data_IF_422449915231
#
_entry.id   IF_422449915231
#
_cell.length_a   1.000
_cell.length_b   1.000
_cell.length_c   1.000
_cell.angle_alpha   90.00
_cell.angle_beta   90.00
_cell.angle_gamma   90.00
#
_symmetry.space_group_name_H-M   'P 1'
#
loop_
_entity.id
_entity.type
_entity.pdbx_description
1 polymer ?
#
# COMPACT_ATOMS: atom_id res chain seq x y z
N UNK A 1 7.66 -22.18 13.34
CA UNK A 1 7.66 -20.45 13.53
C UNK A 1 6.24 -19.85 13.56
N UNK A 2 6.04 -18.46 13.94
CA UNK A 2 4.93 -17.93 13.83
C UNK A 2 5.27 -16.30 12.92
N UNK A 3 4.31 -16.44 12.33
CA UNK A 3 4.57 -14.75 10.83
C UNK A 3 3.38 -14.13 11.12
N UNK A 4 3.31 -12.90 11.98
CA UNK A 4 1.86 -12.12 11.88
C UNK A 4 2.01 -10.85 10.38
N UNK A 5 1.17 -11.18 9.82
CA UNK A 5 0.78 -10.07 8.46
C UNK A 5 0.21 -8.94 9.10
N UNK A 6 0.29 -7.82 8.51
CA UNK A 6 -0.32 -6.93 9.19
C UNK A 6 -0.62 -6.23 7.55
N UNK A 7 -1.95 -4.92 7.51
CA UNK A 7 -2.15 -4.33 6.93
C UNK A 7 -2.79 -3.50 7.06
N UNK A 8 -2.92 -2.18 6.51
CA UNK A 8 -3.67 -1.28 6.56
C UNK A 8 -4.64 -0.52 7.90
N UNK A 9 -5.60 -1.93 8.12
CA UNK A 9 -6.73 -1.87 9.01
C UNK A 9 -5.69 -2.32 10.53
N UNK A 10 -4.32 -2.95 10.14
CA UNK A 10 -3.85 -2.52 11.56
C UNK A 10 -3.94 -0.95 12.17
N UNK A 11 -3.41 -0.19 11.40
CA UNK A 11 -3.36 1.35 11.50
C UNK A 11 -4.45 1.96 12.07
N UNK A 12 -5.92 1.91 11.03
CA UNK A 12 -7.00 2.26 11.53
C UNK A 12 -7.39 1.20 12.74
N UNK A 13 -7.45 0.56 13.33
CA UNK A 13 -7.80 -0.51 14.29
C UNK A 13 -6.95 0.33 15.61
N UNK A 14 -5.87 1.31 15.08
CA UNK A 14 -5.19 2.35 16.37
C UNK A 14 -5.62 3.88 16.54
N UNK A 15 -6.59 4.04 15.21
CA UNK A 15 -7.11 5.49 14.87
C UNK A 15 -6.46 6.60 13.91
N UNK A 16 -5.25 5.56 13.36
CA UNK A 16 -4.62 6.58 12.40
C UNK A 16 -4.75 6.94 11.39
N UNK A 17 -4.58 8.14 11.02
CA UNK A 17 -5.41 8.81 9.72
C UNK A 17 -4.33 8.02 8.41
N UNK A 18 -4.07 7.18 8.15
CA UNK A 18 -3.91 5.99 7.11
C UNK A 18 -4.48 5.84 5.77
N UNK A 19 -5.63 6.00 5.43
CA UNK A 19 -6.51 6.11 4.59
C UNK A 19 -5.88 7.30 3.32
N UNK A 20 -5.65 6.21 1.82
CA UNK A 20 -6.19 7.82 1.20
C UNK A 20 -6.45 8.97 0.94
N UNK A 21 -7.57 8.55 1.34
CA UNK A 21 -8.79 10.33 1.47
C UNK A 21 -8.12 10.76 2.67
N UNK A 22 -7.99 10.58 3.70
CA UNK A 22 -6.90 11.37 4.76
C UNK A 22 -5.82 11.88 4.06
N UNK A 23 -5.35 11.09 3.57
CA UNK A 23 -4.16 12.22 3.16
C UNK A 23 -4.59 13.06 2.21
N UNK A 24 -5.07 12.96 1.11
CA UNK A 24 -5.83 13.52 -0.10
C UNK A 24 -6.36 14.97 0.94
N UNK A 25 -6.95 14.80 1.79
CA UNK A 25 -7.70 16.17 2.66
C UNK A 25 -6.31 16.38 3.45
N UNK A 26 -5.64 16.25 3.83
CA UNK A 26 -4.08 16.83 4.38
C UNK A 26 -3.44 17.64 2.95
N UNK A 27 -3.18 17.06 1.82
CA UNK A 27 -2.91 18.09 0.87
C UNK A 27 -3.49 19.15 0.83
N UNK A 28 -5.16 18.76 0.28
CA UNK A 28 -5.73 20.20 0.03
C UNK A 28 -5.81 21.37 1.56
N UNK A 29 -5.53 21.14 3.15
CA UNK A 29 -5.05 22.07 3.83
C UNK A 29 -3.57 22.63 3.69
N UNK A 30 -2.22 21.66 2.99
CA UNK A 30 -1.39 22.49 3.01
C UNK A 30 -1.38 23.38 1.87
N UNK A 31 -1.82 23.58 0.20
CA UNK A 31 -2.40 24.53 -0.13
C UNK A 31 -2.61 25.85 0.03
N UNK A 32 -3.19 26.47 0.74
CA UNK A 32 -3.64 27.39 1.44
C UNK A 32 -2.60 27.63 2.76
N UNK A 33 -1.50 27.19 2.98
CA UNK A 33 -0.54 27.49 3.09
C UNK A 33 0.32 28.25 2.39
N UNK A 34 0.64 27.67 1.10
CA UNK A 34 1.71 28.72 0.09
C UNK A 34 0.92 29.45 -0.79
N UNK A 35 -0.62 29.63 -1.14
CA UNK A 35 -0.76 29.45 -2.24
C UNK A 35 -1.09 31.38 -2.19
N UNK A 36 -1.37 31.51 -0.81
CA UNK A 36 -1.71 33.42 -0.38
C UNK A 36 -0.46 33.72 -0.23
N UNK A 37 0.08 35.03 -0.89
CA UNK A 37 1.73 35.19 -0.50
C UNK A 37 1.39 36.44 0.27
N UNK A 38 -0.09 36.88 0.64
CA UNK A 38 -0.03 38.28 1.22
C UNK A 38 -0.52 37.86 2.95
N UNK A 39 -1.45 36.57 2.93
CA UNK A 39 -1.67 35.95 3.90
C UNK A 39 -2.91 36.42 4.38
N UNK A 40 -4.05 35.66 4.53
CA UNK A 40 -5.09 35.72 5.55
C UNK A 40 -5.42 36.21 7.01
N UNK A 41 -4.05 36.07 7.75
CA UNK A 41 -4.16 35.23 8.98
C UNK A 41 -4.35 34.20 9.28
N UNK A 42 -3.73 33.74 10.17
CA UNK A 42 -3.98 32.09 11.10
C UNK A 42 -5.51 32.15 11.61
N UNK A 43 -6.20 32.65 12.00
CA UNK A 43 -7.87 32.60 12.22
C UNK A 43 -8.81 32.37 11.11
N UNK A 44 -8.34 32.99 9.53
CA UNK A 44 -9.08 32.63 8.90
C UNK A 44 -8.68 32.02 8.70
N UNK A 45 -7.51 31.02 8.30
CA UNK A 45 -6.72 29.79 8.15
C UNK A 45 -7.58 28.26 8.76
N UNK A 46 -7.57 29.05 10.05
CA UNK A 46 -7.93 28.28 10.95
C UNK A 46 -9.69 27.73 11.04
N UNK A 47 -10.26 28.68 10.60
CA UNK A 47 -11.95 28.78 10.59
C UNK A 47 -12.17 28.01 8.94
N UNK A 48 -11.70 28.46 8.10
CA UNK A 48 -11.89 28.27 6.28
C UNK A 48 -11.42 26.66 6.40
N UNK A 49 -10.20 26.04 6.80
CA UNK A 49 -9.47 25.01 6.75
C UNK A 49 -9.75 23.66 7.58
N UNK A 50 -9.67 24.47 9.13
CA UNK A 50 -9.10 23.46 10.17
C UNK A 50 -10.43 23.18 11.39
N UNK A 51 -11.60 24.15 11.45
CA UNK A 51 -12.80 24.14 12.42
C UNK A 51 -13.51 22.81 12.03
N UNK A 52 -13.99 22.90 11.20
CA UNK A 52 -14.43 21.63 11.17
C UNK A 52 -14.43 20.32 10.30
N UNK A 53 -13.24 20.50 10.00
CA UNK A 53 -12.58 18.85 9.70
C UNK A 53 -12.28 18.20 10.74
N UNK A 54 -13.28 17.35 10.60
CA UNK A 54 -12.80 16.07 11.70
C UNK A 54 -11.74 14.98 11.38
N UNK A 55 -10.69 15.42 12.48
CA UNK A 55 -9.32 14.93 12.22
C UNK A 55 -8.43 14.98 13.57
N UNK A 56 -6.96 14.06 13.23
CA UNK A 56 -6.37 14.39 14.18
C UNK A 56 -6.20 15.49 15.04
N UNK A 57 -6.56 16.18 16.52
CA UNK A 57 -5.86 17.26 17.02
C UNK A 57 -4.47 17.65 16.84
N UNK A 58 -3.75 16.87 17.01
CA UNK A 58 -2.14 16.91 17.07
C UNK A 58 -1.57 17.75 15.73
N UNK A 59 -2.17 16.72 14.27
CA UNK A 59 -2.21 17.31 12.73
C UNK A 59 -2.66 18.61 12.62
N UNK A 60 -4.04 19.10 13.02
CA UNK A 60 -4.79 20.28 12.86
C UNK A 60 -3.70 21.48 13.70
N UNK A 61 -3.03 21.21 14.73
CA UNK A 61 -2.52 22.27 15.33
C UNK A 61 -0.73 22.28 14.69
N UNK A 62 -0.20 21.34 14.37
CA UNK A 62 0.68 21.57 12.89
C UNK A 62 0.83 22.21 12.01
N UNK A 63 -0.20 21.87 11.79
CA UNK A 63 -0.41 23.16 10.28
C UNK A 63 -0.73 24.29 10.56
N UNK A 64 -1.77 24.57 11.46
CA UNK A 64 -1.91 25.56 12.36
C UNK A 64 -0.03 26.57 12.55
N UNK A 65 0.87 25.94 13.47
CA UNK A 65 1.57 26.44 13.74
C UNK A 65 2.79 26.65 12.33
N UNK A 66 2.29 25.43 11.77
CA UNK A 66 3.31 25.52 10.02
C UNK A 66 2.26 27.52 9.56
N UNK A 67 1.53 27.73 9.49
CA UNK A 67 1.01 28.38 9.02
C UNK A 67 0.98 30.02 9.37
N UNK A 68 1.24 29.84 11.10
CA UNK A 68 1.71 30.90 11.83
C UNK A 68 3.44 31.28 11.29
N UNK A 69 4.48 30.34 11.17
CA UNK A 69 5.75 30.83 10.63
C UNK A 69 6.34 31.13 9.64
N UNK A 70 4.72 31.23 8.80
CA UNK A 70 5.01 31.63 7.20
C UNK A 70 5.77 32.66 7.01
N UNK A 71 6.95 32.56 6.19
CA UNK A 71 7.75 33.61 5.57
C UNK A 71 8.00 34.03 4.44
N UNK A 72 7.86 35.06 3.66
CA UNK A 72 8.64 35.56 2.54
C UNK A 72 9.57 34.90 1.93
N UNK A 73 10.20 34.59 1.27
CA UNK A 73 11.57 34.10 1.15
C UNK A 73 12.24 34.45 -0.71
N UNK A 74 12.72 35.66 -1.48
CA UNK A 74 13.87 35.23 -2.58
C UNK A 74 14.07 34.12 -2.64
N UNK A 75 13.57 33.57 -3.65
CA UNK A 75 14.60 32.55 -4.80
C UNK A 75 15.29 33.13 -6.25
N UNK A 76 16.12 32.45 -6.55
CA UNK A 76 17.11 32.43 -7.87
C UNK A 76 15.73 32.99 -8.81
N UNK A 77 15.91 34.33 -9.86
CA UNK A 77 15.31 34.77 -10.61
C UNK A 77 14.27 36.12 -10.50
N UNK A 78 14.71 36.50 -8.80
CA UNK A 78 13.41 37.40 -8.63
C UNK A 78 11.88 36.85 -8.07
N UNK A 79 11.84 35.30 -8.17
CA UNK A 79 10.58 34.40 -7.53
C UNK A 79 10.62 34.84 -6.44
N UNK A 80 9.06 34.96 -5.53
CA UNK A 80 8.73 34.94 -4.40
C UNK A 80 8.50 33.12 -3.97
N UNK A 81 8.91 33.20 -2.98
CA UNK A 81 8.05 31.49 -2.47
C UNK A 81 7.77 32.00 -0.85
N UNK A 82 6.90 31.41 -0.53
CA UNK A 82 6.73 30.44 0.79
C UNK A 82 6.89 29.91 1.54
N UNK A 83 8.18 30.29 2.62
CA UNK A 83 8.30 28.79 3.44
C UNK A 83 8.15 28.80 5.17
N UNK A 84 8.26 27.45 5.58
CA UNK A 84 7.78 27.84 6.98
C UNK A 84 8.79 27.28 7.71
N UNK A 85 8.53 27.02 9.44
CA UNK A 85 9.59 26.37 10.15
C UNK A 85 9.26 24.85 9.72
N UNK A 86 8.57 24.26 9.63
CA UNK A 86 8.39 22.90 9.12
C UNK A 86 8.86 22.20 7.57
N UNK A 87 10.27 22.43 7.24
CA UNK A 87 10.85 22.13 5.78
C UNK A 87 9.93 20.86 4.85
N UNK A 88 9.45 19.67 5.91
CA UNK A 88 9.06 18.70 4.65
C UNK A 88 7.70 19.55 4.44
N UNK A 89 6.81 20.10 4.48
CA UNK A 89 5.62 20.60 4.03
C UNK A 89 6.25 21.65 3.44
N UNK A 90 6.82 22.50 3.07
CA UNK A 90 7.04 22.91 2.20
C UNK A 90 8.21 22.49 1.05
N UNK A 91 8.97 20.97 1.13
CA UNK A 91 9.46 20.28 0.08
C UNK A 91 7.54 19.36 -0.41
N UNK A 92 6.92 19.02 0.95
CA UNK A 92 5.87 18.46 0.05
C UNK A 92 4.74 19.26 -0.83
N UNK A 93 4.75 20.97 -0.32
CA UNK A 93 3.98 21.94 -1.45
C UNK A 93 4.54 21.49 -2.86
N UNK A 94 6.12 21.93 -2.77
CA UNK A 94 6.78 21.57 -4.32
C UNK A 94 6.54 21.01 -5.04
N UNK A 95 6.16 19.76 -4.52
CA UNK A 95 5.93 18.29 -4.92
C UNK A 95 4.34 17.42 -5.41
N UNK A 96 3.36 18.61 -4.67
CA UNK A 96 1.69 18.25 -5.17
C UNK A 96 1.57 19.37 -5.55
N UNK A 97 1.83 21.04 -5.62
CA UNK A 97 1.55 21.91 -6.26
C UNK A 97 1.09 22.01 -7.74
N UNK A 98 1.89 21.09 -8.78
CA UNK A 98 1.64 21.31 -9.98
C UNK A 98 1.96 19.24 -10.40
N UNK A 99 1.14 18.73 -9.98
CA UNK A 99 0.91 17.06 -9.50
C UNK A 99 -0.20 16.47 -10.39
N UNK A 100 -0.35 16.31 -11.53
CA UNK A 100 -1.29 15.54 -12.54
C UNK A 100 -2.21 14.50 -11.25
N UNK A 101 -1.33 13.86 -11.36
CA UNK A 101 -2.17 12.65 -9.87
C UNK A 101 -2.99 13.28 -8.66
N UNK A 102 -2.42 14.32 -7.80
CA UNK A 102 -3.19 15.23 -7.18
C UNK A 102 -4.55 15.55 -7.85
N UNK A 103 -4.19 16.25 -8.73
CA UNK A 103 -5.32 16.74 -9.89
C UNK A 103 -6.56 15.76 -9.84
N UNK A 104 -5.79 14.74 -10.30
CA UNK A 104 -6.98 13.52 -10.84
C UNK A 104 -7.54 13.05 -9.39
N UNK A 105 -7.14 12.78 -8.46
CA UNK A 105 -7.43 12.16 -7.40
C UNK A 105 -8.42 13.04 -6.27
N UNK A 106 -7.99 15.00 -6.71
CA UNK A 106 -9.27 15.70 -6.19
C UNK A 106 -10.56 15.69 -7.01
N UNK A 107 -10.43 15.08 -8.48
CA UNK A 107 -12.12 14.64 -9.21
C UNK A 107 -12.69 13.76 -9.03
N UNK A 108 -11.76 12.86 -8.50
CA UNK A 108 -12.37 11.06 -8.19
C UNK A 108 -13.46 10.93 -7.09
N UNK A 109 -14.58 10.99 -7.42
CA UNK A 109 -15.76 10.99 -6.55
C UNK A 109 -15.70 10.28 -5.10
N UNK A 110 -15.48 11.52 -4.14
CA UNK A 110 -15.77 11.14 -2.57
C UNK A 110 -16.66 10.57 -1.73
N UNK A 111 -17.87 10.77 -2.54
CA UNK A 111 -19.45 11.09 -2.06
C UNK A 111 -20.57 9.97 -2.04
N UNK A 112 -20.03 8.94 -2.35
CA UNK A 112 -20.24 7.66 -2.79
C UNK A 112 -20.28 6.14 -1.47
N UNK A 113 -21.36 6.35 -0.77
CA UNK A 113 -21.56 5.19 0.36
C UNK A 113 -20.44 4.34 1.05
N UNK A 114 -19.08 4.06 0.26
CA UNK A 114 -17.88 3.38 0.30
C UNK A 114 -16.95 4.70 0.36
N UNK A 115 -16.38 5.27 0.89
CA UNK A 115 -15.45 6.56 0.27
C UNK A 115 -13.97 6.12 0.88
N UNK A 116 -13.45 5.07 -0.24
CA UNK A 116 -12.58 4.20 -0.29
C UNK A 116 -12.02 4.59 -1.48
N UNK A 117 -10.95 5.56 -1.90
CA UNK A 117 -10.08 5.83 -2.91
C UNK A 117 -9.07 4.59 -3.01
N UNK A 118 -9.11 3.59 -3.84
CA UNK A 118 -7.73 2.99 -4.29
C UNK A 118 -7.11 3.48 -5.06
N UNK A 119 -5.96 3.91 -4.79
CA UNK A 119 -4.66 4.37 -5.60
C UNK A 119 -4.38 4.31 -6.77
N UNK A 120 -3.82 2.58 -6.53
CA UNK A 120 -3.30 1.35 -7.14
C UNK A 120 -4.15 1.36 -8.60
N UNK A 121 -5.71 1.16 -8.40
CA UNK A 121 -6.63 0.75 -9.09
C UNK A 121 -7.25 2.15 -9.87
N UNK A 122 -7.02 3.03 -9.55
CA UNK A 122 -7.02 4.46 -10.00
C UNK A 122 -6.15 4.55 -11.12
N UNK A 123 -4.68 4.17 -10.53
CA UNK A 123 -3.23 4.80 -11.50
C UNK A 123 -3.86 3.82 -12.70
N UNK A 124 -4.18 2.38 -12.04
CA UNK A 124 -3.97 1.12 -13.15
C UNK A 124 -4.52 1.43 -14.26
N UNK A 125 -6.34 2.45 -14.00
CA UNK A 125 -7.10 3.18 -15.05
C UNK A 125 -6.53 3.83 -15.96
N UNK A 126 -5.74 4.43 -15.33
CA UNK A 126 -5.07 6.18 -16.26
C UNK A 126 -4.41 5.32 -17.37
N UNK A 127 -3.39 4.51 -16.70
CA UNK A 127 -2.24 4.18 -17.21
C UNK A 127 -2.94 2.89 -18.28
N UNK A 128 -3.58 1.86 -18.38
CA UNK A 128 -4.27 1.25 -18.83
C UNK A 128 -4.71 1.81 -20.24
N UNK A 129 -6.03 3.02 -20.52
CA UNK A 129 -5.73 3.64 -21.01
C UNK A 129 -5.26 4.45 -22.36
N UNK A 130 -3.93 5.17 -21.59
CA UNK A 130 -2.77 5.68 -22.30
C UNK A 130 -1.89 3.99 -22.94
N UNK A 131 -2.04 3.02 -22.71
CA UNK A 131 -1.68 1.97 -23.01
C UNK A 131 -2.45 1.71 -24.52
N UNK A 132 -4.05 1.02 -24.27
CA UNK A 132 -5.00 1.53 -24.87
C UNK A 132 -4.56 2.42 -26.11
N UNK A 133 -4.38 3.24 -25.83
CA UNK A 133 -4.98 4.60 -26.90
C UNK A 133 -3.49 4.26 -27.86
N UNK A 134 -1.93 4.04 -27.21
CA UNK A 134 -0.99 3.43 -27.67
C UNK A 134 -0.79 1.92 -28.92
N UNK A 135 -1.80 1.72 -28.60
CA UNK A 135 -2.03 0.30 -29.05
C UNK A 135 -3.66 -0.61 -29.80
N UNK A 136 -4.41 0.44 -29.50
CA UNK A 136 -5.94 0.81 -29.78
C UNK A 136 -6.26 1.47 -31.76
N UNK A 137 -6.96 0.61 -32.21
CA UNK A 137 -7.64 1.36 -33.44
C UNK A 137 -7.07 1.34 -34.59
N UNK A 138 -6.25 0.08 -35.01
CA UNK A 138 -5.89 -0.16 -36.69
C UNK A 138 -4.62 -0.29 -36.45
N UNK A 139 -3.80 0.90 -35.65
CA UNK A 139 -2.40 1.51 -36.07
C UNK A 139 -1.27 1.03 -34.70
N UNK A 140 -0.29 0.64 -34.79
CA UNK A 140 0.45 0.66 -33.53
C UNK A 140 1.35 1.78 -33.51
N UNK A 141 0.79 2.38 -32.14
CA UNK A 141 1.86 3.48 -32.34
C UNK A 141 3.13 3.06 -31.48
N UNK A 142 3.99 4.09 -31.06
CA UNK A 142 5.51 4.02 -30.75
C UNK A 142 5.67 5.35 -29.60
N UNK A 143 6.27 5.07 -28.36
CA UNK A 143 6.21 6.07 -27.46
C UNK A 143 6.63 7.41 -28.52
N UNK A 144 7.33 7.35 -29.07
CA UNK A 144 7.96 8.38 -29.85
C UNK A 144 6.65 8.86 -30.61
N UNK A 145 5.99 8.61 -31.33
CA UNK A 145 4.12 9.22 -31.74
C UNK A 145 3.42 9.95 -30.86
N UNK A 146 2.87 11.33 -32.16
CA UNK A 146 2.26 12.18 -31.32
C UNK A 146 0.88 12.01 -31.37
N UNK A 147 0.19 12.10 -29.92
CA UNK A 147 -1.23 12.02 -29.81
C UNK A 147 -2.13 12.34 -31.01
N UNK A 148 -2.76 11.40 -31.05
CA UNK A 148 -3.86 11.96 -31.65
C UNK A 148 -5.48 12.62 -31.23
N UNK A 149 -5.62 11.45 -30.08
CA UNK A 149 -6.79 11.53 -28.99
C UNK A 149 -6.85 10.75 -28.12
N UNK A 150 -7.07 10.86 -27.28
CA UNK A 150 -7.17 10.40 -25.76
C UNK A 150 -8.15 9.63 -24.88
N UNK A 151 -8.27 8.34 -24.38
CA UNK A 151 -9.94 7.71 -24.49
C UNK A 151 -10.14 8.07 -22.74
N UNK A 152 -8.92 8.31 -22.04
CA UNK A 152 -9.44 9.13 -20.67
C UNK A 152 -9.95 10.41 -20.68
N UNK A 153 -11.32 10.59 -19.94
CA UNK A 153 -11.47 12.08 -19.82
C UNK A 153 -10.58 12.63 -19.35
N UNK A 154 -10.05 12.47 -18.13
CA UNK A 154 -8.94 13.57 -17.53
C UNK A 154 -7.82 13.85 -18.32
N UNK A 155 -7.21 12.96 -19.12
CA UNK A 155 -6.32 13.16 -19.90
C UNK A 155 -6.14 13.76 -20.60
N UNK A 156 -7.30 13.37 -21.83
CA UNK A 156 -7.82 14.28 -22.76
C UNK A 156 -8.05 15.61 -22.50
N UNK A 157 -9.19 15.98 -21.06
CA UNK A 157 -9.01 17.57 -20.76
C UNK A 157 -7.56 17.90 -20.52
N UNK A 158 -6.90 17.25 -19.95
CA UNK A 158 -6.00 17.88 -19.12
C UNK A 158 -4.52 18.25 -20.25
N UNK A 159 -4.63 17.62 -21.53
CA UNK A 159 -4.36 17.83 -22.50
C UNK A 159 -4.97 17.71 -24.03
N UNK A 160 -6.26 18.27 -23.85
CA UNK A 160 -6.76 19.04 -25.16
C UNK A 160 -6.23 20.28 -26.09
N UNK A 161 -5.25 20.90 -25.41
CA UNK A 161 -4.81 21.93 -26.06
C UNK A 161 -3.91 21.03 -27.42
N UNK A 162 -3.30 19.87 -26.83
CA UNK A 162 -2.62 19.03 -28.30
C UNK A 162 -3.50 18.23 -29.19
N UNK A 163 -4.81 17.71 -28.56
CA UNK A 163 -6.02 17.33 -29.51
C UNK A 163 -5.89 17.56 -30.85
N UNK A 164 -6.63 16.41 -31.94
CA UNK A 164 -6.80 17.21 -33.25
C UNK A 164 -7.85 18.30 -33.35
N UNK A 165 -9.03 18.29 -32.51
CA UNK A 165 -10.15 19.31 -32.80
C UNK A 165 -9.52 20.23 -32.32
N UNK A 166 -8.63 20.85 -31.36
CA UNK A 166 -8.02 21.90 -30.39
C UNK A 166 -7.15 22.81 -31.58
N UNK A 167 -6.25 21.40 -32.21
CA UNK A 167 -5.52 21.95 -33.09
C UNK A 167 -6.08 22.46 -34.18
N UNK A 168 -7.05 21.97 -34.80
CA UNK A 168 -7.81 22.27 -36.14
C UNK A 168 -8.64 23.68 -36.13
N UNK A 169 -9.01 23.82 -34.72
CA UNK A 169 -9.14 25.05 -34.35
C UNK A 169 -8.36 26.52 -34.30
N UNK A 170 -7.11 26.05 -33.72
CA UNK A 170 -6.01 27.04 -33.98
C UNK A 170 -5.55 26.93 -35.07
N UNK A 171 -4.98 26.26 -36.23
CA UNK A 171 -5.15 26.54 -37.97
C UNK A 171 -6.44 27.46 -38.19
N UNK A 172 -7.35 27.51 -38.00
CA UNK A 172 -8.57 28.30 -38.67
C UNK A 172 -8.48 30.10 -37.94
N UNK A 173 -7.76 29.83 -37.09
CA UNK A 173 -7.49 31.45 -35.95
C UNK A 173 -6.02 31.85 -36.39
N UNK A 174 -5.22 31.09 -37.12
CA UNK A 174 -3.84 31.93 -37.81
C UNK A 174 -3.09 31.82 -36.55
N UNK A 175 -3.03 31.06 -35.74
CA UNK A 175 -1.93 30.67 -34.76
C UNK A 175 -1.04 29.60 -35.30
N UNK A 176 0.68 30.16 -35.44
CA UNK A 176 1.23 29.70 -36.52
C UNK A 176 2.06 28.43 -35.89
N UNK A 177 1.84 28.07 -34.51
CA UNK A 177 2.75 26.90 -33.77
C UNK A 177 1.81 25.37 -33.82
N UNK A 178 1.98 24.49 -34.17
CA UNK A 178 1.41 22.95 -33.82
C UNK A 178 1.99 22.87 -32.80
N UNK A 179 1.50 23.08 -31.52
CA UNK A 179 1.85 22.11 -30.10
C UNK A 179 1.58 20.47 -30.41
N UNK A 180 2.50 19.67 -30.72
CA UNK A 180 2.32 18.75 -30.34
C UNK A 180 2.91 18.04 -28.98
N UNK A 181 2.17 16.65 -28.79
CA UNK A 181 2.80 15.87 -27.50
C UNK A 181 2.87 14.77 -27.94
N UNK A 182 3.73 13.88 -27.48
CA UNK A 182 3.97 11.79 -28.14
C UNK A 182 3.60 11.57 -26.45
N UNK A 183 3.60 10.95 -26.63
CA UNK A 183 3.11 9.48 -25.41
C UNK A 183 4.15 9.54 -24.76
N UNK A 184 5.47 9.42 -24.93
CA UNK A 184 6.32 9.30 -24.14
C UNK A 184 6.92 10.67 -23.41
N UNK A 185 5.88 11.80 -23.63
CA UNK A 185 6.50 12.99 -22.65
C UNK A 185 5.16 13.10 -21.52
N UNK A 186 4.16 12.85 -22.14
CA UNK A 186 2.54 12.14 -21.31
C UNK A 186 3.04 11.38 -20.29
N UNK A 187 3.36 9.82 -20.59
CA UNK A 187 3.73 8.38 -19.94
C UNK A 187 5.00 9.30 -18.79
N UNK A 188 6.02 9.86 -19.36
CA UNK A 188 7.75 10.54 -18.23
C UNK A 188 6.98 11.28 -17.43
N UNK A 189 5.60 12.63 -17.84
CA UNK A 189 5.14 13.04 -16.68
C UNK A 189 4.20 12.28 -15.72
N UNK A 190 3.11 11.55 -15.82
CA UNK A 190 3.02 10.46 -14.93
C UNK A 190 3.70 9.78 -14.22
N UNK A 191 5.11 9.08 -14.85
CA UNK A 191 5.76 8.54 -13.60
C UNK A 191 6.50 9.60 -13.00
N UNK A 192 6.65 10.67 -13.34
CA UNK A 192 7.66 11.73 -12.51
C UNK A 192 6.64 12.69 -11.46
N UNK A 193 5.40 12.58 -11.76
CA UNK A 193 4.33 13.00 -10.70
C UNK A 193 3.95 11.82 -9.90
N UNK A 194 4.00 10.64 -9.95
CA UNK A 194 3.81 9.32 -9.48
C UNK A 194 4.91 9.36 -8.52
N UNK A 195 5.92 9.22 -8.51
CA UNK A 195 7.00 9.63 -7.46
C UNK A 195 7.07 10.73 -6.53
N UNK A 196 6.81 11.73 -7.23
CA UNK A 196 6.55 13.08 -6.10
C UNK A 196 5.52 12.80 -5.46
N UNK A 197 4.07 11.90 -5.82
CA UNK A 197 2.70 11.60 -4.78
C UNK A 197 3.35 10.90 -3.70
N UNK A 198 4.40 9.87 -4.27
CA UNK A 198 4.55 8.77 -3.09
C UNK A 198 5.54 9.37 -2.55
N UNK A 199 6.46 10.76 -2.31
CA UNK A 199 6.99 11.62 -1.74
C UNK A 199 6.32 12.37 -0.55
N UNK A 200 5.44 12.91 -1.30
CA UNK A 200 3.97 13.75 -0.88
C UNK A 200 3.71 13.00 0.62
N UNK A 201 3.28 11.99 -0.06
CA UNK A 201 2.54 10.90 1.13
C UNK A 201 3.43 9.94 2.35
N UNK A 202 5.10 9.75 1.81
CA UNK A 202 6.07 9.13 2.41
C UNK A 202 6.07 10.58 3.77
N UNK A 203 5.81 11.74 3.35
CA UNK A 203 6.40 12.93 4.35
C UNK A 203 5.40 13.11 5.20
N UNK A 204 3.63 12.94 4.73
CA UNK A 204 2.80 12.57 5.74
C UNK A 204 2.57 11.72 6.47
N UNK A 205 3.08 10.46 6.21
CA UNK A 205 3.49 9.28 7.17
C UNK A 205 4.00 9.33 8.14
N UNK A 206 4.92 9.76 7.40
CA UNK A 206 6.82 10.05 8.15
C UNK A 206 6.62 10.87 9.13
N UNK A 207 6.20 12.40 8.79
CA UNK A 207 6.29 13.76 9.60
C UNK A 207 4.71 13.90 9.96
N UNK A 208 3.66 13.28 10.17
CA UNK A 208 2.86 13.41 10.93
C UNK A 208 2.23 12.25 11.30
N UNK A 209 1.69 11.48 10.59
CA UNK A 209 1.04 9.66 11.21
C UNK A 209 1.98 9.34 12.22
N UNK A 210 2.90 8.79 11.83
CA UNK A 210 4.24 8.27 12.82
C UNK A 210 4.79 9.24 13.72
N UNK A 211 3.89 10.34 13.81
CA UNK A 211 4.12 11.25 15.00
C UNK A 211 2.95 11.43 16.19
N UNK A 212 1.85 11.14 16.07
CA UNK A 212 1.01 10.27 16.86
C UNK A 212 0.82 9.58 17.72
N UNK A 213 0.97 10.09 18.85
CA UNK A 213 0.59 9.15 20.27
C UNK A 213 -0.26 8.47 19.96
N UNK A 214 -0.27 7.02 20.06
CA UNK A 214 -1.33 6.34 20.57
C UNK A 214 -1.01 5.16 21.54
N UNK A 215 -1.98 5.29 22.70
CA UNK A 215 -2.12 4.67 23.97
C UNK A 215 -2.53 3.31 23.87
N UNK A 216 -3.57 2.87 22.48
CA UNK A 216 -3.74 1.59 22.34
C UNK A 216 -2.98 0.03 21.84
N UNK A 217 -3.41 -1.36 21.74
CA UNK A 217 -2.36 -2.44 21.91
C UNK A 217 -3.76 -3.40 21.84
N UNK A 218 -3.20 -4.72 21.18
CA UNK A 218 -4.30 -5.57 20.60
C UNK A 218 -3.88 -6.65 21.46
N UNK A 219 -4.74 -7.44 22.71
CA UNK A 219 -4.56 -8.49 23.15
C UNK A 219 -3.94 -9.73 22.22
N UNK A 220 -5.12 -9.87 21.40
CA UNK A 220 -4.77 -11.11 20.25
C UNK A 220 -3.57 -11.06 19.42
N UNK A 221 -2.87 -9.87 19.21
CA UNK A 221 -1.19 -9.34 18.96
C UNK A 221 0.14 -9.89 19.95
N UNK A 222 -0.49 -9.21 21.04
CA UNK A 222 0.35 -10.08 22.40
C UNK A 222 0.60 -11.14 22.27
N UNK A 223 -0.68 -12.00 22.53
CA UNK A 223 -0.73 -13.30 22.42
C UNK A 223 -0.19 -14.12 21.52
N UNK A 224 0.28 -13.55 20.55
CA UNK A 224 1.12 -14.45 19.41
C UNK A 224 2.45 -14.29 19.33
N UNK A 225 3.28 -13.70 20.29
CA UNK A 225 4.71 -13.22 20.66
C UNK A 225 4.41 -13.99 22.26
N UNK A 226 3.81 -13.32 22.65
CA UNK A 226 4.03 -13.60 24.67
C UNK A 226 3.36 -14.99 25.23
N UNK A 227 4.46 -15.59 25.58
CA UNK A 227 4.15 -16.61 26.49
C UNK A 227 3.54 -16.56 27.86
N UNK A 228 2.51 -16.60 28.35
CA UNK A 228 1.68 -16.03 29.99
C UNK A 228 1.71 -17.59 30.54
N UNK A 229 1.89 -17.52 32.14
CA UNK A 229 1.37 -18.15 32.73
C UNK A 229 0.13 -18.02 32.99
N UNK A 230 -0.60 -19.48 34.29
CA UNK A 230 -1.52 -19.40 34.43
C UNK A 230 -1.89 -17.97 35.25
N UNK A 231 -1.24 -17.07 36.00
CA UNK A 231 -1.59 -15.81 36.78
C UNK A 231 -1.21 -14.99 35.56
N UNK A 232 -0.98 -14.75 34.17
CA UNK A 232 -1.04 -13.71 33.28
C UNK A 232 0.11 -13.13 33.16
N UNK A 233 1.41 -13.82 33.73
CA UNK A 233 3.01 -13.13 33.99
C UNK A 233 3.49 -13.74 32.54
N UNK A 234 4.24 -12.94 31.53
CA UNK A 234 4.75 -13.24 30.64
C UNK A 234 6.39 -13.81 30.96
N UNK A 235 6.06 -14.95 30.39
CA UNK A 235 6.91 -16.07 31.11
C UNK A 235 8.50 -16.41 29.34
N UNK A 236 8.09 -15.85 28.50
CA UNK A 236 8.99 -15.98 27.53
C UNK A 236 8.38 -15.12 26.41
N UNK A 237 8.90 -15.36 25.25
CA UNK A 237 8.76 -14.41 24.06
C UNK A 237 8.91 -15.88 22.29
N UNK A 238 8.28 -15.57 21.82
CA UNK A 238 7.79 -16.55 20.82
C UNK A 238 8.57 -16.15 19.79
N UNK A 239 9.69 -16.45 18.75
CA UNK A 239 10.13 -15.97 17.61
C UNK A 239 9.23 -16.12 16.69
N UNK A 240 9.05 -14.32 16.47
CA UNK A 240 7.43 -14.00 15.28
C UNK A 240 7.98 -13.22 14.32
N UNK A 241 7.89 -13.64 13.15
CA UNK A 241 7.89 -12.56 11.87
C UNK A 241 7.20 -11.76 11.38
N UNK A 242 7.66 -10.58 11.13
CA UNK A 242 6.54 -9.90 10.57
C UNK A 242 6.07 -9.52 9.29
N UNK A 243 5.25 -9.40 8.68
CA UNK A 243 5.42 -9.39 7.05
C UNK A 243 4.51 -7.87 7.23
N UNK A 244 5.38 -6.95 7.06
CA UNK A 244 4.28 -5.08 6.87
C UNK A 244 3.59 -4.80 5.82
N UNK A 245 2.87 -4.97 5.34
CA UNK A 245 2.37 -4.17 4.13
C UNK A 245 2.20 -2.83 4.53
N UNK A 246 2.09 -2.25 5.60
CA UNK A 246 1.82 -0.39 5.78
C UNK A 246 3.63 -0.03 5.65
N UNK A 247 3.63 0.95 5.58
CA UNK A 247 4.33 1.90 5.05
C UNK A 247 4.41 2.54 6.58
N UNK A 248 4.11 3.06 7.40
CA UNK A 248 4.47 3.30 8.90
C UNK A 248 4.88 2.25 9.73
N UNK A 249 5.47 2.77 11.25
CA UNK A 249 6.19 2.07 11.90
C UNK A 249 5.58 2.09 13.55
N UNK A 250 4.10 2.25 13.26
CA UNK A 250 3.16 1.86 14.08
C UNK A 250 3.46 0.74 15.27
N UNK A 251 3.60 -0.68 14.25
CA UNK A 251 3.97 -2.06 14.97
C UNK A 251 4.92 -1.92 15.78
N UNK A 252 6.28 -1.78 15.20
CA UNK A 252 7.41 -1.35 16.24
C UNK A 252 7.30 -0.12 17.63
N UNK A 253 6.42 0.51 17.36
CA UNK A 253 6.43 1.65 17.96
C UNK A 253 5.50 1.32 19.52
N UNK A 254 4.52 0.38 18.57
CA UNK A 254 3.32 0.00 20.00
C UNK A 254 3.98 -1.51 21.16
N UNK A 255 4.47 -2.02 20.19
CA UNK A 255 4.93 -3.53 20.72
C UNK A 255 6.51 -3.82 20.98
N UNK A 256 7.09 -2.65 21.28
CA UNK A 256 8.49 -2.01 21.66
C UNK A 256 9.50 -2.73 22.16
N UNK A 257 9.46 -4.21 20.66
CA UNK A 257 10.20 -5.27 21.45
C UNK A 257 10.98 -5.59 19.79
N UNK A 258 12.06 -6.07 20.00
CA UNK A 258 13.07 -6.89 18.95
C UNK A 258 12.25 -8.08 18.08
N UNK A 259 11.44 -6.91 17.08
CA UNK A 259 11.32 -8.30 16.02
C UNK A 259 11.65 -8.14 14.11
N UNK A 260 12.13 -9.19 14.04
CA UNK A 260 12.47 -9.26 12.53
C UNK A 260 11.19 -8.99 11.51
N UNK A 261 11.46 -7.64 10.92
CA UNK A 261 10.33 -7.12 10.31
C UNK A 261 10.61 -6.63 8.75
N UNK A 262 10.06 -7.58 8.28
CA UNK A 262 9.93 -7.36 6.39
C UNK A 262 8.71 -6.34 6.19
N UNK A 263 9.00 -5.01 5.17
CA UNK A 263 8.40 -4.18 4.50
C UNK A 263 8.60 -4.19 3.10
N UNK A 264 7.37 -5.38 2.89
CA UNK A 264 6.96 -5.59 1.29
C UNK A 264 7.01 -4.51 0.62
N UNK A 265 6.15 -3.31 0.82
CA UNK A 265 5.79 -1.83 0.11
C UNK A 265 6.63 -1.21 0.49
N UNK A 266 8.07 -1.38 1.23
CA UNK A 266 8.48 -0.27 1.51
C UNK A 266 8.19 0.81 2.90
N UNK A 267 9.35 1.32 3.47
CA UNK A 267 8.83 2.30 4.73
C UNK A 267 8.69 3.91 4.53
N UNK A 268 7.77 4.35 4.91
CA UNK A 268 8.23 6.01 5.34
C UNK A 268 9.11 6.25 6.38
N UNK A 269 10.09 7.43 5.50
CA UNK A 269 10.96 7.76 6.13
C UNK A 269 11.46 9.58 6.09
N UNK A 270 11.28 9.80 6.47
CA UNK A 270 11.75 11.72 6.52
C UNK A 270 12.93 11.92 5.96
N UNK A 271 13.42 11.06 6.25
CA UNK A 271 15.11 11.66 5.81
C UNK A 271 15.42 10.94 4.30
N UNK A 272 14.55 10.05 3.29
CA UNK A 272 14.58 9.95 2.15
C UNK A 272 14.62 11.49 1.25
N UNK A 273 14.91 11.09 0.17
CA UNK A 273 14.30 12.16 -1.02
C UNK A 273 13.47 11.02 -1.86
N UNK A 274 13.09 11.73 -3.03
CA UNK A 274 12.56 11.14 -4.30
C UNK A 274 12.98 10.12 -4.41
N UNK A 275 14.33 10.10 -5.00
CA UNK A 275 15.62 9.11 -4.94
C UNK A 275 15.64 7.98 -4.14
N UNK A 276 15.49 7.72 -2.82
CA UNK A 276 15.59 7.43 -2.10
C UNK A 276 14.81 6.46 -0.87
N UNK A 277 13.14 7.09 -1.63
CA UNK A 277 12.22 6.49 -1.34
C UNK A 277 11.96 4.88 -1.72
N UNK A 278 11.71 4.47 -0.78
CA UNK A 278 11.50 3.14 -1.32
C UNK A 278 10.04 2.77 -1.23
N UNK A 279 9.28 3.44 -1.15
CA UNK A 279 8.02 3.25 -0.82
C UNK A 279 7.41 2.71 -2.50
N UNK A 280 6.31 1.68 -2.11
CA UNK A 280 5.83 0.85 -3.25
C UNK A 280 4.48 1.36 -3.52
N UNK A 281 4.29 2.05 -4.29
CA UNK A 281 2.79 2.00 -5.31
C UNK A 281 2.57 1.70 -6.61
N UNK A 282 2.48 0.51 -6.88
CA UNK A 282 2.49 0.38 -8.33
C UNK A 282 1.57 -0.50 -8.16
N UNK A 283 1.03 -0.53 -9.60
CA UNK A 283 -0.18 -1.76 -10.07
C UNK A 283 0.39 -2.84 -10.33
N UNK A 284 -0.49 -3.92 -10.47
CA UNK A 284 -0.65 -5.06 -10.97
C UNK A 284 -0.27 -5.26 -12.21
N UNK A 285 0.04 -6.43 -12.98
CA UNK A 285 0.41 -6.73 -14.23
C UNK A 285 -1.27 -6.82 -14.71
N UNK A 286 -1.47 -6.14 -15.37
CA UNK A 286 -2.71 -6.03 -16.39
C UNK A 286 -2.46 -6.67 -18.09
N UNK A 287 -0.94 -6.68 -18.31
CA UNK A 287 -1.11 -7.51 -19.56
C UNK A 287 -1.05 -9.01 -19.87
N UNK A 288 -1.75 -9.44 -21.00
CA UNK A 288 -2.03 -10.94 -20.97
C UNK A 288 -0.68 -11.61 -20.92
N UNK A 289 -0.32 -12.79 -21.59
CA UNK A 289 0.81 -13.74 -21.32
C UNK A 289 1.57 -13.54 -22.15
N UNK A 290 1.02 -13.29 -23.69
CA UNK A 290 1.63 -13.23 -24.81
C UNK A 290 2.05 -11.65 -25.11
N UNK A 291 1.77 -10.82 -23.77
CA UNK A 291 2.37 -9.57 -24.08
C UNK A 291 3.13 -9.03 -23.09
N UNK A 292 2.67 -9.37 -22.05
CA UNK A 292 4.19 -9.12 -20.69
C UNK A 292 5.40 -8.83 -20.24
N UNK A 293 5.49 -9.81 -21.56
CA UNK A 293 7.21 -9.96 -21.41
C UNK A 293 8.08 -9.59 -22.61
N UNK A 294 7.13 -8.54 -23.28
CA UNK A 294 7.52 -7.99 -24.74
C UNK A 294 7.50 -6.59 -24.42
N UNK A 295 6.29 -6.45 -23.97
CA UNK A 295 5.95 -4.73 -23.71
C UNK A 295 6.30 -4.38 -22.43
N UNK A 296 7.37 -3.41 -22.28
CA UNK A 296 7.87 -2.89 -21.58
C UNK A 296 7.74 -1.49 -20.96
N UNK A 297 6.96 -0.76 -21.98
CA UNK A 297 6.90 0.83 -21.93
C UNK A 297 6.14 1.35 -20.89
N UNK A 298 5.17 1.01 -19.82
CA UNK A 298 5.11 1.31 -18.33
C UNK A 298 5.56 0.36 -17.84
N UNK A 299 6.49 -0.48 -17.49
CA UNK A 299 6.89 -1.75 -16.63
C UNK A 299 7.19 -0.65 -15.29
N UNK A 300 7.59 0.73 -15.81
CA UNK A 300 7.97 1.53 -13.96
C UNK A 300 6.97 1.68 -13.44
N UNK A 301 5.45 1.06 -13.72
CA UNK A 301 4.25 1.95 -12.97
C UNK A 301 4.07 0.38 -12.44
N UNK A 302 4.53 -0.87 -12.20
CA UNK A 302 4.51 -2.27 -12.42
C UNK A 302 4.76 -2.53 -10.25
N UNK A 303 4.14 -2.93 -9.92
CA UNK A 303 4.56 -3.28 -8.63
C UNK A 303 6.08 -4.29 -8.47
N UNK A 304 5.67 -4.79 -8.59
CA UNK A 304 6.93 -5.86 -9.01
C UNK A 304 7.99 -5.05 -9.56
N UNK A 305 8.14 -4.53 -10.19
CA UNK A 305 9.47 -3.38 -10.64
C UNK A 305 9.87 -3.09 -10.07
N UNK A 306 8.86 -1.69 -9.49
CA UNK A 306 8.98 -0.93 -8.12
C UNK A 306 9.88 -1.67 -7.02
N UNK A 307 9.31 -2.73 -6.64
CA UNK A 307 10.35 -3.63 -5.77
C UNK A 307 11.20 -4.18 -6.04
N UNK A 308 11.69 -4.31 -7.12
CA UNK A 308 13.34 -4.87 -7.37
C UNK A 308 13.66 -2.94 -7.31
N UNK A 309 13.61 -2.35 -8.63
CA UNK A 309 14.00 -0.93 -8.24
C UNK A 309 14.10 -0.35 -7.37
N UNK A 310 13.40 0.07 -5.99
CA UNK A 310 13.60 0.49 -4.84
C UNK A 310 14.19 -0.77 -4.14
N UNK A 311 14.66 -2.07 -4.15
CA UNK A 311 15.02 -2.97 -2.91
C UNK A 311 14.27 -2.78 -2.08
N UNK A 312 12.92 -3.34 -1.94
CA UNK A 312 12.20 -3.21 -0.53
C UNK A 312 12.48 -4.87 -0.19
N UNK A 313 11.53 -4.61 1.01
CA UNK A 313 11.56 -6.18 1.70
C UNK A 313 11.31 -7.43 1.03
N UNK A 314 12.22 -8.50 0.82
CA UNK A 314 11.92 -9.99 0.15
C UNK A 314 12.37 -10.84 1.56
N UNK A 315 13.05 -10.25 2.69
CA UNK A 315 13.28 -11.49 3.77
C UNK A 315 12.39 -12.32 4.01
N UNK A 316 10.39 -12.60 4.00
CA UNK A 316 9.88 -13.45 3.91
C UNK A 316 9.83 -14.91 3.53
N UNK A 317 10.87 -14.72 2.17
CA UNK A 317 10.85 -15.79 0.81
C UNK A 317 11.91 -16.81 1.86
N UNK A 318 12.93 -16.26 2.33
CA UNK A 318 13.90 -16.82 3.45
C UNK A 318 13.10 -17.97 4.25
N UNK A 319 11.77 -17.32 4.82
CA UNK A 319 11.00 -17.93 5.99
C UNK A 319 10.11 -18.44 4.96
N UNK A 320 9.52 -18.49 4.76
CA UNK A 320 8.91 -19.45 3.36
C UNK A 320 10.01 -20.53 3.16
N UNK A 321 11.25 -20.36 2.67
CA UNK A 321 11.87 -21.72 1.97
C UNK A 321 12.20 -22.47 3.61
N UNK A 322 12.09 -21.51 4.65
CA UNK A 322 11.88 -22.62 5.60
C UNK A 322 10.98 -23.65 6.01
N UNK A 323 9.94 -22.71 5.86
CA UNK A 323 8.48 -23.75 5.66
C UNK A 323 8.24 -24.70 4.85
N UNK A 324 8.69 -24.85 3.43
CA UNK A 324 8.93 -25.75 2.58
C UNK A 324 9.80 -26.65 2.59
N UNK A 325 11.09 -26.43 3.29
CA UNK A 325 12.21 -26.86 3.82
C UNK A 325 11.61 -28.41 4.54
N UNK A 326 10.96 -27.31 5.97
CA UNK A 326 11.02 -28.52 6.67
C UNK A 326 9.45 -29.29 6.08
N UNK A 327 8.35 -28.92 5.45
CA UNK A 327 7.63 -30.17 5.13
C UNK A 327 7.98 -30.88 3.56
N UNK A 328 9.31 -30.88 3.09
CA UNK A 328 9.76 -31.77 2.47
C UNK A 328 10.80 -32.68 3.21
N UNK A 329 11.39 -32.24 4.06
CA UNK A 329 12.01 -33.45 5.38
C UNK A 329 11.47 -34.15 5.99
N UNK A 330 9.68 -33.86 6.31
CA UNK A 330 8.52 -34.93 6.43
C UNK A 330 8.31 -35.56 5.37
N UNK A 331 7.92 -34.69 4.15
CA UNK A 331 7.73 -36.19 2.88
C UNK A 331 8.84 -37.05 2.53
N UNK A 332 10.13 -36.61 2.75
CA UNK A 332 10.91 -37.54 2.74
C UNK A 332 11.14 -38.79 3.55
N UNK A 333 10.73 -38.35 5.01
CA UNK A 333 10.30 -39.55 6.19
C UNK A 333 9.41 -40.30 5.88
N UNK A 334 8.37 -39.84 4.94
CA UNK A 334 7.30 -40.23 5.08
C UNK A 334 7.13 -41.33 4.11
N UNK A 335 7.72 -40.96 2.76
CA UNK A 335 8.52 -41.92 2.14
C UNK A 335 9.38 -42.89 2.02
N UNK A 336 10.40 -43.02 2.76
CA UNK A 336 11.19 -44.00 3.34
C UNK A 336 10.81 -45.13 4.12
N UNK A 337 9.63 -44.46 5.21
CA UNK A 337 8.64 -45.33 5.73
C UNK A 337 8.14 -45.92 5.12
N UNK A 338 7.21 -45.94 4.21
CA UNK A 338 6.27 -46.55 3.27
C UNK A 338 7.24 -47.29 2.45
N UNK A 339 8.37 -47.20 1.98
CA UNK A 339 9.52 -48.67 1.66
C UNK A 339 9.99 -49.78 1.99
N UNK A 340 10.41 -48.80 3.52
CA UNK A 340 10.91 -49.93 3.81
C UNK A 340 10.30 -50.93 4.94
N UNK A 341 8.73 -50.47 4.74
CA UNK A 341 7.53 -51.26 5.80
C UNK A 341 6.85 -51.84 4.58
N UNK A 342 6.33 -53.16 4.64
CA UNK A 342 4.76 -53.47 3.92
C UNK A 342 4.18 -53.71 5.15
N UNK A 343 3.26 -52.63 5.64
CA UNK A 343 2.99 -52.33 6.67
C UNK A 343 1.05 -52.25 6.30
N UNK A 344 0.46 -52.86 7.19
CA UNK A 344 -1.17 -52.81 6.84
C UNK A 344 -1.94 -51.74 7.71
N UNK A 345 -0.93 -50.79 8.05
CA UNK A 345 -1.93 -49.82 8.67
C UNK A 345 -1.28 -48.32 8.51
N UNK A 346 -0.74 -47.66 7.20
CA UNK A 346 -0.93 -46.68 7.00
C UNK A 346 -1.17 -45.14 7.62
N UNK A 347 -1.97 -44.83 7.70
CA UNK A 347 -3.13 -43.86 8.87
C UNK A 347 -2.29 -43.96 10.05
N UNK A 348 -2.20 -45.12 11.05
CA UNK A 348 -1.97 -44.38 12.41
C UNK A 348 -0.05 -44.22 12.09
N UNK A 349 0.61 -44.80 11.21
CA UNK A 349 1.94 -44.52 11.03
C UNK A 349 1.98 -42.55 10.65
N UNK A 350 1.74 -42.60 9.53
CA UNK A 350 1.18 -41.20 9.20
C UNK A 350 1.12 -39.90 10.37
N UNK A 351 0.28 -40.35 11.12
CA UNK A 351 0.45 -39.72 12.25
C UNK A 351 0.99 -39.50 13.18
N UNK A 352 1.75 -40.36 13.52
CA UNK A 352 3.08 -40.88 14.23
C UNK A 352 4.25 -40.18 13.89
N UNK A 353 4.62 -40.33 12.60
CA UNK A 353 5.29 -39.60 11.78
C UNK A 353 5.06 -37.80 11.77
N UNK A 354 4.14 -37.42 11.46
CA UNK A 354 3.13 -35.92 11.50
C UNK A 354 3.75 -35.38 12.65
N UNK A 355 3.25 -36.30 13.79
CA UNK A 355 3.59 -35.40 15.77
C UNK A 355 5.09 -35.29 15.45
N UNK A 356 5.81 -36.43 15.10
CA UNK A 356 7.37 -36.42 14.94
C UNK A 356 8.29 -34.98 14.05
N UNK A 357 7.95 -35.50 12.94
CA UNK A 357 8.85 -35.03 12.03
C UNK A 357 8.23 -33.52 11.20
N UNK A 358 6.92 -33.14 11.43
CA UNK A 358 6.31 -32.09 10.54
C UNK A 358 5.67 -30.83 11.69
N UNK A 359 7.43 -29.85 11.16
CA UNK A 359 7.07 -28.58 11.99
C UNK A 359 6.20 -27.93 11.71
N UNK A 360 5.17 -27.44 12.72
CA UNK A 360 3.89 -26.47 11.93
C UNK A 360 4.11 -25.34 11.74
N UNK A 361 3.61 -24.39 11.06
CA UNK A 361 3.93 -23.16 11.05
C UNK A 361 2.55 -22.24 11.59
N UNK A 362 2.39 -21.02 11.66
CA UNK A 362 1.22 -20.68 11.95
C UNK A 362 1.49 -19.46 11.00
N UNK A 363 0.81 -18.64 10.39
CA UNK A 363 0.50 -17.16 10.12
C UNK A 363 -0.86 -16.81 10.74
N UNK A 364 -0.34 -15.33 11.19
CA UNK A 364 -1.46 -14.58 11.97
C UNK A 364 -1.33 -13.67 10.77
N UNK A 365 -2.99 -12.86 10.33
CA UNK A 365 -2.94 -12.05 9.77
C UNK A 365 -4.42 -10.88 10.00
N UNK A 366 -3.98 -9.97 10.59
CA UNK A 366 -4.22 -8.75 11.30
C UNK A 366 -4.38 -7.66 10.30
N UNK A 367 -5.67 -7.11 9.93
CA UNK A 367 -5.95 -5.52 9.66
C UNK A 367 -5.53 -5.75 8.05
N UNK A 368 -5.44 -6.94 7.45
CA UNK A 368 -5.23 -6.63 5.93
C UNK A 368 -6.55 -7.20 5.22
N UNK A 369 -6.50 -6.51 3.85
CA UNK A 369 -8.00 -6.57 3.54
C UNK A 369 -7.77 -8.34 2.46
N UNK A 370 -6.81 -8.42 2.58
CA UNK A 370 -6.80 -9.92 1.56
C UNK A 370 -7.13 -10.18 -0.23
N UNK A 371 -6.47 -8.68 -0.59
CA UNK A 371 -6.95 -8.08 -1.91
C UNK A 371 -5.50 -9.22 -2.81
N UNK A 372 -6.63 -8.64 -4.17
CA UNK A 372 -5.67 -9.95 -4.88
C UNK A 372 -4.66 -9.29 -5.16
N UNK A 373 -4.30 -7.47 -4.95
CA UNK A 373 -3.08 -7.20 -5.28
C UNK A 373 -2.00 -7.48 -4.70
N UNK A 374 -2.24 -8.18 -3.76
CA UNK A 374 -0.98 -9.21 -2.92
C UNK A 374 -1.25 -10.52 -3.16
N UNK A 375 -1.89 -11.01 -3.80
CA UNK A 375 -1.78 -12.72 -4.32
C UNK A 375 -0.84 -12.95 -4.29
N UNK A 376 0.49 -12.31 -4.69
CA UNK A 376 1.68 -13.43 -5.01
C UNK A 376 2.19 -13.79 -3.90
N UNK A 377 2.46 -12.79 -2.50
CA UNK A 377 2.65 -12.90 -1.09
C UNK A 377 1.84 -13.33 -0.25
N UNK A 378 0.23 -13.26 -0.40
CA UNK A 378 -0.98 -14.42 0.63
C UNK A 378 -0.60 -15.98 0.42
N UNK A 379 -0.53 -15.93 -1.31
CA UNK A 379 -0.89 -17.43 -2.06
C UNK A 379 0.63 -17.79 -1.14
N UNK A 380 2.04 -17.95 -1.57
CA UNK A 380 3.32 -18.11 -0.74
C UNK A 380 3.34 -18.57 0.55
N UNK A 381 2.37 -17.46 1.58
CA UNK A 381 2.26 -17.76 2.95
C UNK A 381 1.28 -18.83 3.55
N UNK A 382 0.02 -18.45 2.63
CA UNK A 382 -1.41 -19.73 2.48
C UNK A 382 -1.29 -21.15 2.29
N UNK A 383 -0.57 -21.07 0.86
CA UNK A 383 -0.84 -22.11 0.01
C UNK A 383 -0.05 -23.28 0.61
N UNK A 384 0.62 -24.11 1.75
CA UNK A 384 1.60 -24.31 2.55
C UNK A 384 0.61 -25.23 3.29
N UNK A 385 0.99 -26.85 3.43
CA UNK A 385 0.22 -28.26 4.31
C UNK A 385 0.53 -27.96 5.73
N UNK A 386 1.70 -27.46 5.96
CA UNK A 386 2.43 -27.42 7.43
C UNK A 386 2.14 -26.02 7.65
N UNK A 387 1.42 -25.15 7.45
CA UNK A 387 1.00 -23.61 7.96
C UNK A 387 -0.42 -24.27 7.95
N UNK A 388 -0.91 -23.32 9.59
CA UNK A 388 -2.38 -22.71 9.97
C UNK A 388 -2.58 -21.63 9.74
N UNK A 389 -3.46 -20.78 9.53
CA UNK A 389 -3.58 -19.13 8.96
C UNK A 389 -4.54 -18.92 10.38
N UNK A 390 -4.52 -17.71 10.73
CA UNK A 390 -5.58 -17.13 11.40
C UNK A 390 -6.09 -15.85 11.07
N UNK A 391 -7.32 -15.63 10.72
CA UNK A 391 -7.68 -14.20 10.09
C UNK A 391 -8.28 -13.57 11.02
N UNK A 392 -8.30 -12.24 11.53
CA UNK A 392 -8.81 -11.65 12.24
C UNK A 392 -9.64 -10.52 11.40
N UNK A 393 -10.76 -10.48 12.07
CA UNK A 393 -11.47 -9.77 11.18
C UNK A 393 -12.64 -8.69 12.66
N UNK A 394 -13.04 -7.46 12.26
CA UNK A 394 -13.41 -6.56 12.85
C UNK A 394 -15.41 -6.85 13.66
N UNK A 395 -15.57 -7.09 12.06
CA UNK A 395 -17.10 -7.37 12.62
C UNK A 395 -17.87 -8.49 10.91
N UNK A 396 -18.79 -8.65 11.33
CA UNK A 396 -19.13 -9.69 9.83
C UNK A 396 -19.34 -9.19 8.50
N UNK A 397 -19.39 -7.94 8.43
CA UNK A 397 -19.29 -7.84 7.26
C UNK A 397 -17.60 -7.84 6.80
N UNK A 398 -17.09 -7.05 7.61
CA UNK A 398 -15.44 -7.33 7.31
C UNK A 398 -15.07 -8.52 6.92
N UNK A 399 -15.36 -9.97 7.50
CA UNK A 399 -15.27 -11.36 7.37
C UNK A 399 -15.48 -11.61 5.95
N UNK A 400 -16.99 -11.05 6.10
CA UNK A 400 -17.71 -11.50 4.31
C UNK A 400 -16.85 -10.83 3.32
N UNK A 401 -16.25 -10.13 3.46
CA UNK A 401 -15.52 -9.20 2.38
C UNK A 401 -14.14 -9.83 2.11
N UNK A 402 -13.36 -10.51 3.46
CA UNK A 402 -12.17 -10.95 3.48
C UNK A 402 -12.68 -12.70 3.01
N UNK A 403 -13.22 -13.21 3.18
CA UNK A 403 -13.77 -14.07 2.56
C UNK A 403 -13.70 -14.35 0.87
N UNK A 404 -14.34 -13.26 0.17
CA UNK A 404 -14.43 -13.18 -0.48
C UNK A 404 -13.37 -12.71 -1.55
N UNK A 405 -12.52 -11.72 -1.21
CA UNK A 405 -11.06 -11.46 -1.48
C UNK A 405 -10.13 -12.98 -1.79
N UNK A 406 -10.25 -13.38 -0.40
CA UNK A 406 -9.61 -14.84 -0.05
C UNK A 406 -9.66 -15.65 -1.55
N UNK A 407 -11.61 -15.98 -1.69
CA UNK A 407 -11.56 -16.68 -3.38
C UNK A 407 -10.89 -15.97 -4.09
N UNK A 408 -10.51 -14.86 -4.21
CA UNK A 408 -9.86 -14.65 -5.59
C UNK A 408 -8.62 -14.84 -5.54
N UNK A 409 -7.62 -14.55 -4.48
CA UNK A 409 -6.38 -15.00 -3.97
C UNK A 409 -6.44 -16.32 -4.47
N UNK A 410 -6.90 -17.28 -3.51
CA UNK A 410 -6.33 -19.39 -3.29
C UNK A 410 -7.35 -19.90 -4.56
N UNK A 411 -8.56 -19.04 -4.72
CA UNK A 411 -9.44 -19.95 -5.13
C UNK A 411 -10.42 -20.85 -4.42
N UNK A 412 -11.85 -21.07 -4.94
CA UNK A 412 -13.03 -21.26 -3.90
C UNK A 412 -12.70 -22.91 -3.41
N UNK A 413 -12.39 -23.68 -4.76
CA UNK A 413 -11.96 -25.42 -3.98
C UNK A 413 -11.14 -25.36 -2.73
N UNK A 414 -9.71 -24.61 -2.82
CA UNK A 414 -9.07 -24.74 -1.97
C UNK A 414 -9.27 -23.70 -0.57
N UNK A 415 -10.03 -22.72 -0.67
CA UNK A 415 -10.45 -22.23 0.43
C UNK A 415 -11.71 -23.10 1.45
N UNK A 416 -12.34 -23.77 0.54
CA UNK A 416 -13.66 -24.82 1.33
C UNK A 416 -12.68 -26.18 1.70
N UNK A 417 -11.48 -26.45 1.23
CA UNK A 417 -10.83 -27.65 1.75
C UNK A 417 -10.29 -27.11 3.29
N UNK A 418 -9.23 -25.82 3.05
CA UNK A 418 -8.53 -24.81 4.11
C UNK A 418 -9.48 -24.85 5.46
N UNK A 419 -11.06 -24.79 5.19
CA UNK A 419 -11.79 -23.91 6.20
C UNK A 419 -12.63 -24.96 7.02
N UNK A 420 -12.72 -26.51 6.08
CA UNK A 420 -13.47 -27.07 5.98
C UNK A 420 -13.00 -28.48 6.81
N UNK A 421 -13.71 -29.48 7.68
CA UNK A 421 -13.40 -31.03 7.78
C UNK A 421 -12.00 -31.21 8.79
N UNK A 422 -11.40 -32.49 8.13
CA UNK A 422 -10.19 -32.69 8.95
C UNK A 422 -9.00 -31.96 8.53
N UNK A 423 -9.34 -31.84 7.23
CA UNK A 423 -7.91 -30.33 6.49
C UNK A 423 -8.04 -29.04 7.21
N UNK A 424 -8.43 -28.86 7.93
CA UNK A 424 -9.02 -27.14 8.33
C UNK A 424 -7.36 -26.91 9.16
N UNK A 425 -7.23 -25.84 7.90
CA UNK A 425 -5.80 -24.72 7.89
C UNK A 425 -5.92 -23.26 8.01
N UNK A 426 -7.40 -23.29 7.82
CA UNK A 426 -7.34 -21.46 7.99
C UNK A 426 -8.63 -21.37 9.10
N UNK A 427 -8.48 -20.29 9.68
CA UNK A 427 -9.54 -20.08 11.20
C UNK A 427 -9.73 -18.25 11.01
N UNK A 428 -10.90 -18.08 11.08
CA UNK A 428 -11.19 -16.39 10.77
C UNK A 428 -11.61 -16.56 12.61
N UNK A 429 -11.37 -15.43 13.14
CA UNK A 429 -11.36 -15.09 14.97
C UNK A 429 -11.61 -13.44 14.37
N UNK A 430 -12.83 -13.04 15.38
CA UNK A 430 -13.06 -12.34 15.55
C UNK A 430 -12.20 -11.41 16.42
N UNK A 431 -11.65 -10.27 16.26
CA UNK A 431 -11.02 -9.44 16.35
C UNK A 431 -11.42 -9.12 18.36
N UNK A 432 -10.62 -8.80 19.24
CA UNK A 432 -11.06 -8.48 20.86
C UNK A 432 -10.85 -6.60 20.80
N UNK A 433 -11.40 -6.23 21.27
CA UNK A 433 -11.28 -4.81 21.74
C UNK A 433 -9.78 -4.38 22.17
N UNK A 434 -9.40 -3.34 21.54
CA UNK A 434 -8.27 -2.83 21.77
C UNK A 434 -7.72 -2.68 23.21
N UNK A 435 -6.87 -2.73 24.04
CA UNK A 435 -6.84 -2.08 25.15
C UNK A 435 -5.85 -0.94 25.21
N UNK A 436 -5.90 0.09 26.13
CA UNK A 436 -4.80 0.99 26.90
C UNK A 436 -3.74 0.30 26.77
N UNK A 437 -2.25 0.80 26.60
CA UNK A 437 -1.05 0.55 26.87
C UNK A 437 -1.09 0.89 28.13
N UNK A 438 -0.70 -0.14 29.54
CA UNK A 438 -0.33 0.54 30.75
C UNK A 438 0.99 1.08 30.79
N UNK A 439 0.90 2.17 31.22
CA UNK A 439 2.47 2.53 31.68
C UNK A 439 3.39 2.22 32.36
#
# INVERSE_FOLDING_TARGET
>A
MNILVIGNGFDLAHELPTKYIQFLEFCKRVFPIYENVEGRGVHLYQQEYLFDWDFNKEIKEKLKSAYESRRKVTVEGNRSQIQTDYPGLDEMYLVIKDNIWIEYFFQCNMYQKENWIDFESEVSKVIQSLDNDMHGLNETYNLDDEITDLSNNFLREKYSEYTFVVQQINMLDGKESLKSITFKEIRNRLLNDINKLIRALEIYLAGYVNKIQNGEESSDIKDIFEKKDEQGNITAFIDTKIVSFNYTTTFNRIYKHSFDIDYIHGKADINNTIDTNNMVLGIDEYLPKKRRNKETQFIAFKKFYQRIHKGTGCKYKEWIDTIKGDFADYQTELEKCKTEKNIMNLKAMANKLKKQYLNRHHVYIFGHSLDVTDKDILRDLILNDNVYTTIFYHNKDVMGQQIANLVKVIGQDELIRRTGGSTKTIEFKQQQDMIPIEE
#
